data_IF_584814054136
#
_entry.id   IF_584814054136
#
_cell.length_a   1.000
_cell.length_b   1.000
_cell.length_c   1.000
_cell.angle_alpha   90.00
_cell.angle_beta   90.00
_cell.angle_gamma   90.00
#
_symmetry.space_group_name_H-M   'P 1'
#
loop_
_entity.id
_entity.type
_entity.pdbx_description
1 polymer ?
#
# COMPACT_ATOMS: atom_id res chain seq x y z
N UNK A 1 0.64 6.02 28.23
CA UNK A 1 2.20 6.18 27.95
C UNK A 1 1.95 6.53 26.35
N UNK A 2 2.28 7.97 25.65
CA UNK A 2 2.19 8.08 24.41
C UNK A 2 3.22 8.01 23.65
N UNK A 3 3.11 6.45 22.97
CA UNK A 3 4.37 6.19 21.94
C UNK A 3 4.53 7.24 20.91
N UNK A 4 5.74 7.90 20.88
CA UNK A 4 6.43 9.05 19.53
C UNK A 4 5.59 8.21 18.63
N UNK A 5 4.52 8.51 17.68
CA UNK A 5 4.29 8.53 16.14
C UNK A 5 5.42 8.88 15.21
N UNK A 6 6.16 7.83 14.99
CA UNK A 6 7.29 7.68 14.22
C UNK A 6 6.89 8.61 13.03
N UNK A 7 6.86 9.73 12.50
CA UNK A 7 6.45 10.55 11.58
C UNK A 7 8.06 10.08 10.61
N UNK A 8 7.99 9.10 9.90
CA UNK A 8 8.74 9.46 8.79
C UNK A 8 8.85 10.29 7.34
N UNK A 9 10.00 11.33 7.80
CA UNK A 9 10.20 12.90 7.47
C UNK A 9 9.60 12.55 5.69
N UNK A 10 8.61 13.54 5.50
CA UNK A 10 8.32 13.44 4.10
C UNK A 10 9.17 14.09 3.61
N UNK A 11 9.96 13.72 2.16
CA UNK A 11 11.01 14.54 1.63
C UNK A 11 10.57 15.01 0.19
N UNK A 12 9.49 14.92 0.19
CA UNK A 12 8.81 14.54 -1.83
C UNK A 12 9.30 16.06 -2.29
N UNK A 13 9.48 17.22 -1.64
CA UNK A 13 10.28 18.74 -1.48
C UNK A 13 11.27 18.38 -2.34
N UNK A 14 12.35 17.67 -1.97
CA UNK A 14 13.34 17.16 -1.84
C UNK A 14 13.93 16.43 -3.19
N UNK A 15 13.20 15.11 -2.98
CA UNK A 15 12.99 14.03 -3.94
C UNK A 15 11.44 13.95 -4.53
N UNK A 16 11.03 14.12 -5.63
CA UNK A 16 9.42 14.56 -5.56
C UNK A 16 9.47 13.06 -7.18
N UNK A 17 8.21 12.69 -7.05
CA UNK A 17 7.98 11.70 -8.22
C UNK A 17 8.81 12.74 -9.70
N UNK A 18 9.44 11.62 -10.59
CA UNK A 18 9.60 12.45 -11.55
C UNK A 18 8.76 11.72 -13.04
N UNK A 19 9.19 12.32 -13.88
CA UNK A 19 8.54 11.98 -15.32
C UNK A 19 9.08 10.09 -15.84
N UNK A 20 10.03 9.50 -15.28
CA UNK A 20 10.75 8.29 -15.63
C UNK A 20 9.55 7.54 -15.11
N UNK A 21 9.64 6.07 -16.15
CA UNK A 21 8.74 5.19 -16.39
C UNK A 21 9.66 4.75 -14.48
N UNK A 22 8.18 3.38 -14.16
CA UNK A 22 8.42 3.35 -12.29
C UNK A 22 7.86 1.87 -12.34
N UNK A 23 8.92 0.93 -11.77
CA UNK A 23 8.72 -0.11 -11.29
C UNK A 23 7.58 0.21 -10.14
N UNK A 24 6.48 -0.20 -10.27
CA UNK A 24 6.06 -0.20 -8.81
C UNK A 24 5.62 -1.76 -7.98
N UNK A 25 6.06 -1.81 -6.81
CA UNK A 25 5.47 -3.23 -5.96
C UNK A 25 4.68 -2.89 -4.56
N UNK A 26 4.03 -4.18 -4.58
CA UNK A 26 3.32 -4.17 -3.12
C UNK A 26 4.05 -4.98 -2.25
N UNK A 27 4.03 -4.11 -0.94
CA UNK A 27 4.27 -5.07 0.21
C UNK A 27 3.30 -5.39 1.34
N UNK A 28 3.07 -6.41 1.65
CA UNK A 28 2.00 -6.87 2.58
C UNK A 28 2.59 -8.05 3.07
N UNK A 29 2.15 -8.25 4.43
CA UNK A 29 1.60 -9.60 5.10
C UNK A 29 1.23 -10.77 4.35
N UNK A 30 1.93 -11.73 4.30
CA UNK A 30 1.53 -13.26 3.53
C UNK A 30 0.51 -13.95 4.54
N UNK A 31 0.63 -15.23 4.76
CA UNK A 31 -0.33 -15.93 5.22
C UNK A 31 -0.49 -15.91 6.74
N UNK A 32 0.70 -16.06 6.74
CA UNK A 32 0.50 -15.97 8.46
C UNK A 32 0.06 -14.73 9.31
N UNK A 33 -1.17 -14.95 9.94
CA UNK A 33 -2.01 -13.81 10.78
C UNK A 33 -1.74 -14.11 12.69
N UNK A 34 -1.36 -13.43 13.25
CA UNK A 34 -0.51 -12.94 14.40
C UNK A 34 -2.25 -12.46 15.10
N UNK A 35 -2.29 -11.07 14.09
CA UNK A 35 -3.92 -10.58 15.04
C UNK A 35 -3.08 -9.31 14.95
N UNK A 36 -2.54 -9.15 14.94
CA UNK A 36 -1.81 -8.38 15.16
C UNK A 36 -1.38 -6.95 13.81
N UNK A 37 -2.08 -6.15 13.77
CA UNK A 37 -1.65 -4.87 12.32
C UNK A 37 -1.14 -5.45 11.25
N UNK A 38 -2.27 -5.58 10.01
CA UNK A 38 -1.31 -5.84 8.48
C UNK A 38 -1.47 -4.40 8.18
N UNK A 39 -0.19 -3.95 8.19
CA UNK A 39 0.04 -3.23 7.35
C UNK A 39 0.10 -3.72 5.69
N UNK A 40 -0.32 -3.10 4.76
CA UNK A 40 -0.08 -3.30 3.45
C UNK A 40 0.17 -1.50 2.69
N UNK A 41 1.31 -1.40 1.83
CA UNK A 41 1.60 -0.48 1.41
C UNK A 41 1.99 -0.69 0.02
N UNK A 42 1.60 0.29 -1.48
CA UNK A 42 2.15 0.11 -2.34
C UNK A 42 3.34 1.21 -2.54
N UNK A 43 4.15 1.31 -3.26
CA UNK A 43 5.58 1.87 -3.37
C UNK A 43 5.87 1.63 -5.00
N UNK A 44 6.72 2.91 -5.25
CA UNK A 44 7.67 3.02 -6.17
C UNK A 44 8.91 4.15 -5.80
N UNK A 45 10.06 3.90 -6.41
CA UNK A 45 11.45 4.74 -6.00
C UNK A 45 11.42 6.21 -6.80
N UNK A 46 11.82 7.03 -6.06
CA UNK A 46 11.70 8.56 -6.63
C UNK A 46 13.40 8.83 -7.20
N UNK A 47 13.85 8.12 -5.88
CA UNK A 47 15.96 8.65 -6.21
C UNK A 47 16.35 8.06 -5.04
N UNK A 48 17.66 8.50 -5.19
CA UNK A 48 18.58 8.01 -3.46
C UNK A 48 18.63 9.62 -3.18
N UNK A 49 19.23 9.27 -2.10
CA UNK A 49 19.06 10.45 -0.50
C UNK A 49 20.86 9.83 -0.11
N UNK A 50 22.07 10.60 -0.34
CA UNK A 50 22.61 9.97 0.95
C UNK A 50 22.98 8.22 0.62
N UNK A 51 22.75 7.79 -0.69
CA UNK A 51 22.93 6.38 -1.28
C UNK A 51 21.42 5.49 -0.16
N UNK A 52 21.20 6.25 0.53
CA UNK A 52 19.37 5.50 0.75
C UNK A 52 18.29 5.72 -0.31
N UNK A 53 17.72 4.68 -0.74
CA UNK A 53 16.19 4.64 -1.66
C UNK A 53 15.27 5.77 -0.94
N UNK A 54 14.98 6.71 -1.54
CA UNK A 54 13.34 7.52 -1.27
C UNK A 54 12.30 6.75 -2.14
N UNK A 55 11.41 6.83 -1.93
CA UNK A 55 10.23 5.85 -1.99
C UNK A 55 9.20 6.70 -2.01
N UNK A 56 8.32 6.72 -3.04
CA UNK A 56 6.74 7.27 -3.27
C UNK A 56 6.23 6.20 -2.15
N UNK A 57 5.54 6.24 -1.82
CA UNK A 57 4.68 5.21 -0.64
C UNK A 57 2.46 5.38 -0.28
N UNK A 58 2.01 4.70 -1.04
CA UNK A 58 0.66 5.03 -0.55
C UNK A 58 -0.01 3.71 0.46
N UNK A 59 -0.55 3.86 1.25
CA UNK A 59 -0.82 2.84 2.34
C UNK A 59 -2.11 3.40 3.41
N UNK A 60 -2.42 2.30 3.34
CA UNK A 60 -3.66 2.47 4.84
C UNK A 60 -3.30 1.70 5.81
N UNK A 61 -2.87 2.10 6.83
CA UNK A 61 -2.23 1.56 8.28
C UNK A 61 -3.45 1.68 9.13
N UNK A 62 -3.46 0.71 10.52
CA UNK A 62 -4.35 0.72 11.18
C UNK A 62 -3.98 -0.79 11.93
N UNK A 63 -5.15 -0.49 12.93
CA UNK A 63 -5.91 -1.90 13.69
C UNK A 63 -7.19 -1.49 13.26
N UNK A 64 -7.94 -3.12 13.80
CA UNK A 64 -9.61 -2.77 13.55
C UNK A 64 -10.28 -1.65 14.20
N UNK A 65 -10.56 -0.70 14.18
CA UNK A 65 -11.47 0.19 14.33
C UNK A 65 -11.01 1.76 14.35
N UNK A 66 -9.69 1.86 14.18
CA UNK A 66 -8.57 2.91 13.70
C UNK A 66 -7.87 2.47 12.67
N UNK A 67 -8.36 2.94 11.26
CA UNK A 67 -7.56 3.33 10.43
C UNK A 67 -7.48 4.59 9.98
N UNK A 68 -6.16 4.42 9.06
CA UNK A 68 -5.77 5.84 8.84
C UNK A 68 -4.74 5.45 7.19
N UNK A 69 -5.62 6.38 6.32
CA UNK A 69 -5.41 6.51 4.75
C UNK A 69 -4.27 7.49 4.58
N UNK A 70 -2.82 7.32 4.84
CA UNK A 70 -2.07 8.23 4.21
C UNK A 70 -1.65 9.05 3.02
N UNK A 71 -1.76 10.19 3.12
CA UNK A 71 -1.43 10.70 1.55
C UNK A 71 -0.23 10.13 0.79
N UNK A 72 -0.45 10.10 -0.43
CA UNK A 72 1.19 10.12 -0.95
C UNK A 72 2.16 10.11 -0.50
N UNK A 73 3.41 9.67 0.27
CA UNK A 73 4.98 10.63 0.64
C UNK A 73 6.05 10.12 0.36
N UNK A 74 6.79 10.95 0.09
CA UNK A 74 8.13 10.43 -0.09
C UNK A 74 8.84 10.49 0.70
N UNK A 75 9.26 8.84 0.72
CA UNK A 75 10.13 8.90 2.21
C UNK A 75 11.18 8.20 1.80
N UNK A 76 12.16 8.11 2.74
CA UNK A 76 13.48 7.19 2.55
C UNK A 76 13.02 5.72 2.82
N UNK A 77 13.14 5.01 2.13
CA UNK A 77 12.63 3.59 2.13
C UNK A 77 13.34 2.62 3.26
N UNK A 78 12.53 2.27 3.94
CA UNK A 78 12.78 1.78 5.25
C UNK A 78 11.90 0.08 5.01
N UNK A 79 12.79 -1.10 4.59
CA UNK A 79 11.77 -2.07 4.57
C UNK A 79 11.15 -2.52 5.79
N UNK A 80 10.02 -2.60 6.06
CA UNK A 80 9.20 -3.46 6.69
C UNK A 80 10.16 -4.79 7.59
N UNK A 81 11.16 -3.63 8.43
CA UNK A 81 11.67 -4.86 10.35
C UNK A 81 10.90 -5.76 10.33
N UNK A 82 9.81 -6.52 10.08
CA UNK A 82 9.30 -7.42 11.05
C UNK A 82 10.31 -8.65 10.72
N UNK A 83 10.69 -8.80 12.09
CA UNK A 83 11.66 -10.39 12.39
C UNK A 83 10.74 -11.62 11.98
N UNK A 84 9.79 -11.62 11.69
CA UNK A 84 8.61 -12.34 11.55
C UNK A 84 8.07 -12.73 9.88
N UNK A 85 9.15 -14.30 9.39
CA UNK A 85 10.18 -14.41 7.56
C UNK A 85 8.62 -14.26 6.58
N UNK A 86 7.64 -13.53 6.74
CA UNK A 86 6.19 -13.84 5.78
C UNK A 86 5.70 -12.24 5.41
N UNK A 87 6.77 -11.35 5.32
CA UNK A 87 6.52 -10.29 4.43
C UNK A 87 6.85 -10.26 3.00
N UNK A 88 6.07 -10.55 1.87
CA UNK A 88 5.49 -10.80 0.81
C UNK A 88 5.79 -9.28 0.04
N UNK A 89 6.74 -9.65 -1.37
CA UNK A 89 6.74 -8.21 -2.03
C UNK A 89 6.26 -8.90 -3.75
N UNK A 90 5.51 -7.88 -4.16
CA UNK A 90 4.91 -8.19 -5.48
C UNK A 90 5.49 -7.11 -6.58
N UNK A 91 5.86 -7.36 -7.82
CA UNK A 91 6.31 -6.46 -8.73
C UNK A 91 4.78 -6.84 -9.49
N UNK A 92 3.89 -5.13 -9.46
CA UNK A 92 3.10 -4.68 -10.62
C UNK A 92 3.35 -4.78 -11.70
N UNK A 93 3.97 -4.29 -11.91
CA UNK A 93 4.55 -3.41 -13.98
C UNK A 93 5.48 -2.22 -13.59
N UNK A 94 5.75 -1.54 -14.73
CA UNK A 94 6.33 -0.41 -14.75
C UNK A 94 5.28 0.79 -15.46
N UNK A 95 5.36 1.68 -14.81
CA UNK A 95 4.02 2.74 -15.24
C UNK A 95 4.91 3.84 -15.28
N UNK A 96 4.40 4.62 -16.04
CA UNK A 96 4.64 6.04 -16.30
C UNK A 96 3.71 6.42 -15.70
N UNK A 97 4.44 8.55 -15.60
CA UNK A 97 3.65 9.30 -14.31
C UNK A 97 2.22 9.07 -14.84
N UNK A 98 1.58 9.48 -16.17
CA UNK A 98 0.27 9.60 -15.75
C UNK A 98 -0.60 8.78 -15.67
N UNK A 99 0.01 6.97 -15.61
CA UNK A 99 -0.46 6.05 -15.32
C UNK A 99 -0.17 6.12 -13.64
N UNK A 100 1.03 6.21 -13.08
CA UNK A 100 1.08 6.53 -11.72
C UNK A 100 -0.14 7.33 -11.36
N UNK A 101 -0.17 8.57 -11.98
CA UNK A 101 -1.47 9.92 -11.40
C UNK A 101 -3.13 8.66 -11.03
N UNK A 102 -2.90 8.24 -12.19
CA UNK A 102 -4.66 7.40 -12.29
C UNK A 102 -4.52 6.14 -11.28
N UNK A 103 -3.38 5.64 -10.59
CA UNK A 103 -3.10 4.77 -9.69
C UNK A 103 -3.15 5.49 -8.07
N UNK A 104 -2.33 6.64 -8.04
CA UNK A 104 -3.26 7.70 -6.80
C UNK A 104 -4.53 8.07 -6.75
N UNK A 105 -5.20 8.53 -7.85
CA UNK A 105 -5.97 8.71 -7.85
C UNK A 105 -7.06 7.83 -7.31
N UNK A 106 -7.35 6.69 -7.76
CA UNK A 106 -7.31 4.92 -7.79
C UNK A 106 -7.60 4.83 -5.90
N UNK A 107 -6.93 4.74 -5.61
CA UNK A 107 -6.43 4.58 -4.43
C UNK A 107 -7.14 5.33 -3.64
N UNK A 108 -7.11 7.07 -3.38
CA UNK A 108 -7.82 7.95 -3.11
C UNK A 108 -9.72 7.51 -3.02
N UNK A 109 -10.20 7.13 -4.07
CA UNK A 109 -11.42 7.05 -4.28
C UNK A 109 -11.89 5.37 -3.96
N UNK A 110 -11.00 5.09 -3.58
CA UNK A 110 -10.98 3.12 -2.57
C UNK A 110 -11.80 3.45 -1.11
N UNK A 111 -13.32 4.02 -1.26
CA UNK A 111 -13.69 4.01 0.00
C UNK A 111 -13.30 2.79 1.42
N UNK A 112 -13.39 3.47 2.40
CA UNK A 112 -13.02 2.36 3.56
C UNK A 112 -13.61 3.64 5.03
N UNK A 113 -13.82 2.64 6.07
CA UNK A 113 -14.65 3.18 6.94
C UNK A 113 -12.79 3.11 8.14
N UNK A 114 -12.78 4.60 8.51
CA UNK A 114 -11.61 4.61 9.63
C UNK A 114 -11.79 3.96 10.75
N UNK A 115 -13.29 2.95 11.14
CA UNK A 115 -13.76 2.49 12.46
C UNK A 115 -14.14 1.23 12.24
N UNK A 116 -13.97 0.29 10.80
CA UNK A 116 -14.29 -0.50 10.54
C UNK A 116 -13.91 -1.74 11.57
N UNK A 117 -14.81 -2.41 11.87
CA UNK A 117 -13.85 -3.41 12.83
C UNK A 117 -14.03 -4.95 11.68
N UNK A 118 -14.52 -4.72 10.23
CA UNK A 118 -14.28 -5.69 9.30
C UNK A 118 -13.94 -6.03 8.33
N UNK A 119 -13.69 -4.59 7.66
CA UNK A 119 -12.58 -4.26 6.37
C UNK A 119 -11.92 -3.32 6.58
N UNK A 120 -10.50 -4.15 6.78
CA UNK A 120 -9.18 -3.41 7.05
C UNK A 120 -8.21 -3.19 5.84
N UNK A 121 -7.07 -3.10 5.77
CA UNK A 121 -5.66 -2.76 4.77
C UNK A 121 -5.98 -3.93 3.85
N UNK A 122 -6.09 -5.00 3.52
CA UNK A 122 -6.23 -6.16 2.80
C UNK A 122 -7.45 -6.22 2.10
N UNK A 123 -9.02 -5.47 2.30
CA UNK A 123 -9.90 -5.49 1.80
C UNK A 123 -9.60 -3.96 1.10
N UNK A 124 -8.85 -2.56 1.55
CA UNK A 124 -8.58 -1.80 0.94
C UNK A 124 -7.65 -2.10 -0.34
N UNK A 125 -6.65 -2.78 -0.17
CA UNK A 125 -5.86 -3.43 -1.25
C UNK A 125 -6.48 -4.39 -2.43
N UNK A 126 -7.29 -5.05 -1.82
CA UNK A 126 -8.28 -5.92 -2.89
C UNK A 126 -9.02 -5.01 -3.51
N UNK A 127 -9.65 -3.83 -3.13
CA UNK A 127 -10.46 -3.04 -3.94
C UNK A 127 -9.59 -1.61 -4.67
N UNK A 128 -7.92 -1.55 -4.60
CA UNK A 128 -7.67 -1.01 -5.27
C UNK A 128 -7.18 -1.97 -6.15
N UNK A 129 -6.68 -3.05 -6.23
CA UNK A 129 -6.14 -3.69 -7.24
C UNK A 129 -7.20 -4.68 -8.10
N UNK A 130 -8.51 -4.77 -7.31
CA UNK A 130 -9.73 -4.42 -8.82
C UNK A 130 -10.13 -3.76 -9.52
N UNK A 131 -9.88 -2.26 -9.38
CA UNK A 131 -9.93 -0.83 -9.98
C UNK A 131 -8.91 -1.29 -10.75
N UNK A 132 -7.33 -1.59 -10.83
CA UNK A 132 -6.01 -1.92 -11.24
C UNK A 132 -6.01 -2.62 -12.60
N UNK A 133 -6.93 -3.63 -12.15
CA UNK A 133 -7.56 -4.76 -13.33
C UNK A 133 -8.05 -4.19 -14.07
N UNK A 134 -9.37 -3.46 -14.01
CA UNK A 134 -10.40 -2.88 -14.85
C UNK A 134 -9.72 -1.75 -15.93
N UNK A 135 -8.69 -0.97 -15.25
CA UNK A 135 -8.27 -0.10 -16.26
C UNK A 135 -7.08 -0.76 -17.12
N UNK A 136 -6.82 -2.05 -16.61
CA UNK A 136 -5.94 -3.01 -17.57
C UNK A 136 -4.33 -2.47 -17.05
N UNK A 137 -3.93 -2.29 -16.17
CA UNK A 137 -2.58 -1.73 -15.14
C UNK A 137 -2.12 -2.85 -15.07
N UNK A 138 -3.26 -4.21 -14.18
CA UNK A 138 -2.29 -5.51 -13.96
C UNK A 138 -3.63 -6.55 -14.76
N UNK A 139 -2.70 -7.64 -14.73
CA UNK A 139 -3.66 -8.50 -15.35
C UNK A 139 -4.40 -9.20 -14.63
N UNK A 140 -5.48 -10.04 -14.73
CA UNK A 140 -6.31 -11.14 -13.89
C UNK A 140 -5.33 -11.95 -12.98
N UNK A 141 -4.12 -12.34 -13.84
CA UNK A 141 -3.28 -13.82 -13.38
C UNK A 141 -2.60 -13.24 -11.85
N UNK A 142 -1.84 -11.43 -12.74
CA UNK A 142 -1.53 -10.84 -11.22
C UNK A 142 -2.43 -11.10 -10.04
N UNK A 143 -3.27 -10.59 -10.49
CA UNK A 143 -4.16 -10.25 -9.17
C UNK A 143 -4.65 -11.44 -8.61
N UNK A 144 -4.34 -12.69 -9.18
CA UNK A 144 -5.37 -14.23 -8.57
C UNK A 144 -3.51 -15.05 -7.73
N UNK A 145 -2.06 -14.34 -8.19
CA UNK A 145 -1.58 -15.08 -7.49
C UNK A 145 -1.12 -14.00 -6.11
N UNK A 146 -1.01 -12.97 -5.76
CA UNK A 146 -1.01 -11.47 -5.18
C UNK A 146 -2.53 -12.30 -3.97
N UNK A 147 -3.55 -12.41 -4.35
CA UNK A 147 -4.60 -12.97 -4.01
C UNK A 147 -4.47 -14.22 -3.43
N UNK A 148 -3.40 -14.97 -3.78
CA UNK A 148 -3.13 -16.49 -3.23
C UNK A 148 -2.06 -16.52 -2.05
N UNK A 149 -1.12 -15.60 -2.29
CA UNK A 149 -0.15 -15.48 -1.45
C UNK A 149 -0.56 -14.51 -0.62
N UNK A 150 -1.19 -13.32 -0.30
CA UNK A 150 -1.67 -12.36 0.88
C UNK A 150 -2.90 -12.79 0.28
N UNK A 151 -4.10 -13.53 1.23
CA UNK A 151 -5.56 -13.45 1.20
C UNK A 151 -5.82 -12.20 1.30
N UNK A 152 -6.67 -11.91 0.25
CA UNK A 152 -7.37 -10.28 0.18
C UNK A 152 -8.53 -10.87 0.77
N UNK A 153 -9.13 -10.02 1.92
CA UNK A 153 -10.39 -10.23 2.60
C UNK A 153 -11.39 -9.49 1.23
N UNK A 154 -12.60 -10.05 0.79
CA UNK A 154 -13.29 -9.62 -0.04
C UNK A 154 -14.42 -8.52 1.23
N UNK A 155 -14.79 -7.46 0.69
CA UNK A 155 -15.89 -6.13 1.14
C UNK A 155 -16.87 -7.25 1.77
N UNK A 156 -16.83 -6.82 3.11
CA UNK A 156 -18.48 -6.83 3.86
C UNK A 156 -19.30 -6.10 3.91
N UNK A 157 -20.20 -5.88 4.28
CA UNK A 157 -21.61 -4.85 4.78
C UNK A 157 -21.35 -4.64 6.46
N UNK A 158 -20.45 -3.05 6.42
CA UNK A 158 -20.41 -3.03 7.76
C UNK A 158 -22.02 -3.52 8.61
N UNK A 159 -22.12 -3.40 10.15
CA UNK A 159 -22.91 -3.62 11.11
C UNK A 159 -23.81 -1.66 11.34
N UNK A 160 -24.34 -1.49 11.04
CA UNK A 160 -24.82 -0.20 12.05
C UNK A 160 -24.26 -1.02 13.12
N UNK A 161 -23.51 0.46 14.18
CA UNK A 161 -22.96 0.14 15.38
C UNK A 161 -24.16 0.53 16.17
#
# INVERSE_FOLDING_TARGET
MGGARNITPNVYNIRPDDESDKEIFIEAAGSSNNGVERHVLMYWDNSTLNQARVVQVIELVGILGDYTFKSPVACLHRPMQHPDSDMMFFFLGEFNREERNVILESARKVKFDERSTRNGCRVWLRELLVVMVQEGFISDETFEVIDREVPLAKHRPEVDQ
#
